data_IF_168874557455
#
_entry.id   IF_168874557455
#
_cell.length_a   1.000
_cell.length_b   1.000
_cell.length_c   1.000
_cell.angle_alpha   90.00
_cell.angle_beta   90.00
_cell.angle_gamma   90.00
#
_symmetry.space_group_name_H-M   'P 1'
#
loop_
_entity.id
_entity.type
_entity.pdbx_description
1 polymer ?
#
# COMPACT_ATOMS: atom_id res chain seq x y z
N UNK A 1 -1.52 7.23 -1.00
CA UNK A 1 0.29 7.91 -0.63
C UNK A 1 -0.05 8.54 0.15
N UNK A 2 -1.03 9.48 0.54
CA UNK A 2 -0.69 10.81 1.14
C UNK A 2 -0.53 10.37 2.92
N UNK A 3 -1.34 9.34 3.32
CA UNK A 3 -1.01 8.90 5.13
C UNK A 3 0.69 8.51 4.89
N UNK A 4 1.07 7.80 3.98
CA UNK A 4 2.60 6.95 3.58
C UNK A 4 3.71 8.36 3.90
N UNK A 5 3.44 9.51 3.45
CA UNK A 5 4.44 10.76 3.43
C UNK A 5 3.97 11.30 4.79
N UNK A 6 3.13 11.30 5.86
CA UNK A 6 3.26 11.53 7.22
C UNK A 6 3.45 10.52 7.99
N UNK A 7 3.02 9.10 7.69
CA UNK A 7 3.42 8.01 8.88
C UNK A 7 4.26 6.81 8.64
N UNK A 8 4.69 6.90 7.64
CA UNK A 8 5.60 6.10 6.87
C UNK A 8 7.10 6.41 7.41
N UNK A 9 7.88 6.47 8.31
CA UNK A 9 9.44 7.25 8.26
C UNK A 9 10.26 6.21 7.83
N UNK A 10 9.99 5.31 7.15
CA UNK A 10 10.99 4.61 6.09
C UNK A 10 11.31 4.74 4.72
N UNK A 11 9.88 4.87 4.38
CA UNK A 11 9.66 5.75 3.11
C UNK A 11 9.91 7.07 2.69
N UNK A 12 9.90 7.75 3.73
CA UNK A 12 10.44 9.29 3.91
C UNK A 12 11.54 9.37 3.66
N UNK A 13 12.04 9.10 4.74
CA UNK A 13 13.95 8.44 4.92
C UNK A 13 14.60 8.60 3.99
N UNK A 14 14.05 7.40 2.58
CA UNK A 14 14.81 6.74 1.98
C UNK A 14 14.78 7.49 0.75
N UNK A 15 12.94 8.30 0.80
CA UNK A 15 12.99 9.43 -0.27
C UNK A 15 13.77 10.84 -0.17
N UNK A 16 14.10 11.21 1.39
CA UNK A 16 14.68 12.19 1.60
C UNK A 16 16.30 12.10 1.29
N UNK A 17 16.64 10.93 0.97
CA UNK A 17 18.06 9.88 0.62
C UNK A 17 18.24 9.59 -0.63
N UNK A 18 17.43 10.26 -1.49
CA UNK A 18 17.31 9.86 -3.08
C UNK A 18 17.29 8.48 -3.68
N UNK A 19 17.17 7.51 -2.25
CA UNK A 19 17.39 5.94 -2.25
C UNK A 19 15.90 5.50 -3.07
N UNK A 20 14.95 6.18 -3.10
CA UNK A 20 13.93 5.85 -3.91
C UNK A 20 12.73 7.27 -3.99
N UNK A 21 11.93 7.32 -4.96
CA UNK A 21 10.94 8.95 -4.99
C UNK A 21 9.56 8.34 -4.89
N UNK A 22 8.85 9.17 -4.65
CA UNK A 22 7.10 8.74 -4.29
C UNK A 22 6.87 8.48 -5.90
N UNK A 23 7.42 9.03 -6.64
CA UNK A 23 6.66 8.57 -8.21
C UNK A 23 6.62 7.08 -8.00
N UNK A 24 7.57 5.94 -7.64
CA UNK A 24 7.53 5.14 -7.73
C UNK A 24 7.27 3.81 -6.74
N UNK A 25 6.40 4.54 -5.82
CA UNK A 25 5.56 4.28 -4.50
C UNK A 25 4.12 4.25 -5.54
N UNK A 26 3.57 2.87 -5.01
CA UNK A 26 2.10 2.37 -5.55
C UNK A 26 0.89 2.44 -4.60
N UNK A 27 -0.30 3.11 -4.92
CA UNK A 27 -1.31 2.40 -3.62
C UNK A 27 -1.44 0.95 -3.82
N UNK A 28 -2.23 0.30 -2.89
CA UNK A 28 -2.42 -1.38 -2.85
C UNK A 28 -3.57 -1.12 -4.09
N UNK A 29 -4.55 -0.34 -4.10
CA UNK A 29 -5.61 -0.54 -4.75
C UNK A 29 -5.41 -0.04 -6.20
N UNK A 30 -4.69 0.83 -6.84
CA UNK A 30 -3.58 0.86 -8.43
C UNK A 30 -3.16 -0.98 -8.39
N UNK A 31 -2.59 -1.49 -7.94
CA UNK A 31 -2.27 -2.80 -8.14
C UNK A 31 -3.95 -3.78 -8.04
N UNK A 32 -4.28 -3.78 -7.39
CA UNK A 32 -5.62 -4.13 -7.34
C UNK A 32 -6.83 -4.06 -8.64
N UNK A 33 -7.11 -2.99 -8.86
CA UNK A 33 -7.09 -2.54 -10.40
C UNK A 33 -7.02 -2.85 -11.04
N UNK A 34 -5.31 -3.53 -11.41
CA UNK A 34 -4.57 -3.43 -12.52
C UNK A 34 -4.35 -2.09 -13.11
N UNK A 35 -4.42 -1.44 -12.48
CA UNK A 35 -3.85 0.10 -13.07
C UNK A 35 -2.16 -0.13 -12.90
N UNK A 36 -1.40 -0.72 -12.51
CA UNK A 36 -0.25 -1.33 -12.60
C UNK A 36 0.06 -2.87 -12.49
N UNK A 37 1.20 -3.04 -13.50
CA UNK A 37 1.94 -4.00 -13.03
C UNK A 37 3.35 -3.82 -11.55
N UNK A 38 2.89 -4.91 -10.68
CA UNK A 38 3.17 -4.57 -9.90
C UNK A 38 4.88 -5.53 -9.49
N UNK A 39 4.69 -5.96 -10.73
CA UNK A 39 6.08 -7.49 -10.92
C UNK A 39 5.65 -7.72 -12.11
N UNK A 40 7.05 -8.05 -13.04
CA UNK A 40 7.40 -8.14 -13.96
C UNK A 40 8.23 -9.08 -14.41
N UNK A 41 9.23 -9.34 -13.02
CA UNK A 41 10.05 -10.71 -13.35
C UNK A 41 10.28 -11.37 -12.10
N UNK A 42 11.02 -12.68 -12.12
CA UNK A 42 10.37 -13.60 -11.35
C UNK A 42 12.08 -12.92 -9.86
N UNK A 43 13.11 -12.43 -10.55
CA UNK A 43 14.46 -11.92 -9.70
C UNK A 43 14.05 -10.55 -9.35
N UNK A 44 12.32 -9.56 -9.48
CA UNK A 44 12.46 -8.74 -9.09
C UNK A 44 11.64 -8.73 -7.47
N UNK A 45 12.95 -7.67 -6.68
CA UNK A 45 12.68 -7.84 -5.22
C UNK A 45 10.97 -6.79 -5.01
N UNK A 46 9.95 -7.08 -4.23
CA UNK A 46 8.38 -6.17 -4.03
C UNK A 46 8.42 -6.14 -2.89
N UNK A 47 8.72 -4.81 -1.91
CA UNK A 47 8.21 -4.22 -0.95
C UNK A 47 6.82 -3.91 -1.01
N UNK A 48 6.10 -4.39 0.21
CA UNK A 48 4.70 -3.96 0.34
C UNK A 48 5.00 -3.05 2.08
N UNK A 49 4.51 -2.16 2.03
CA UNK A 49 3.88 -1.43 3.43
C UNK A 49 2.76 -1.37 3.55
N UNK A 50 2.35 -1.35 4.91
CA UNK A 50 1.05 -1.58 5.13
C UNK A 50 0.82 -0.52 6.24
N UNK A 51 0.20 0.73 6.72
CA UNK A 51 0.07 1.52 7.35
C UNK A 51 -1.31 1.37 7.90
N UNK A 52 -2.27 0.45 7.68
CA UNK A 52 -3.27 0.35 8.22
C UNK A 52 -4.04 1.55 8.05
N UNK A 53 -5.38 1.30 6.97
CA UNK A 53 -6.13 2.46 6.60
C UNK A 53 -7.64 1.49 7.28
N UNK A 54 -8.44 2.67 8.21
CA UNK A 54 -9.50 2.32 8.83
C UNK A 54 -11.00 1.94 8.09
N UNK A 55 -10.76 2.39 7.16
CA UNK A 55 -11.61 1.00 5.58
C UNK A 55 -11.13 -0.29 5.76
N UNK A 56 -10.37 -0.51 5.81
CA UNK A 56 -10.02 -2.06 6.00
C UNK A 56 -11.09 -2.77 7.35
N UNK A 57 -10.47 -2.18 8.61
CA UNK A 57 -11.36 -2.55 9.37
C UNK A 57 -12.94 -2.44 9.41
N UNK A 58 -13.45 -1.29 8.76
CA UNK A 58 -14.79 -1.28 8.53
C UNK A 58 -15.67 -2.69 7.72
N UNK A 59 -14.73 -2.51 6.28
CA UNK A 59 -15.35 -3.66 5.16
C UNK A 59 -15.26 -4.85 6.15
N UNK A 60 -14.39 -5.17 6.73
CA UNK A 60 -14.00 -6.35 7.04
C UNK A 60 -14.99 -6.77 8.13
N UNK A 61 -15.17 -5.85 9.50
CA UNK A 61 -16.25 -5.92 10.24
C UNK A 61 -17.52 -5.79 9.75
N UNK A 62 -18.43 -5.26 8.44
CA UNK A 62 -19.21 -5.68 7.75
C UNK A 62 -19.34 -6.80 7.01
N UNK A 63 -18.10 -6.90 6.32
CA UNK A 63 -18.46 -8.61 5.67
C UNK A 63 -18.67 -9.83 6.85
N UNK A 64 -18.33 -9.64 8.23
CA UNK A 64 -18.30 -10.30 9.10
C UNK A 64 -19.97 -10.38 10.40
N UNK A 65 -20.34 -8.87 9.97
CA UNK A 65 -21.67 -8.95 10.44
C UNK A 65 -22.85 -9.60 9.32
N UNK A 66 -22.76 -9.48 8.36
CA UNK A 66 -23.51 -10.14 7.25
C UNK A 66 -23.52 -11.31 7.42
N UNK A 67 -22.50 -12.09 7.87
CA UNK A 67 -22.62 -13.46 8.08
C UNK A 67 -23.20 -14.25 8.82
N UNK A 68 -23.19 -13.19 10.08
CA UNK A 68 -24.66 -13.64 11.29
C UNK A 68 -25.77 -13.12 10.92
N UNK A 69 -26.64 -13.01 9.63
CA UNK A 69 -27.83 -12.73 9.46
C UNK A 69 -28.12 -13.70 8.49
#
# INVERSE_FOLDING_TARGET
IDQAKTECKELMEATEKGITSWKRVYNLSSVINKEIVPRNDFKEITLYESLGIAIQDIAAAKYVYDQLI
#
